data_IF_241659063149
#
_entry.id   IF_241659063149
#
_cell.length_a   1.000
_cell.length_b   1.000
_cell.length_c   1.000
_cell.angle_alpha   90.00
_cell.angle_beta   90.00
_cell.angle_gamma   90.00
#
_symmetry.space_group_name_H-M   'P 1'
#
loop_
_entity.id
_entity.type
_entity.pdbx_description
1 polymer ?
#
# COMPACT_ATOMS: atom_id res chain seq x y z
N UNK A 1 3.76 -11.65 11.99
CA UNK A 1 2.84 -11.25 13.12
C UNK A 1 3.02 -10.33 13.97
N UNK A 2 2.21 -9.30 14.54
CA UNK A 2 2.12 -8.02 15.02
C UNK A 2 2.38 -8.27 16.36
N UNK A 3 2.96 -7.47 17.36
CA UNK A 3 3.87 -7.18 18.49
C UNK A 3 2.24 -7.05 19.05
N UNK A 4 1.88 -7.55 19.85
CA UNK A 4 -0.16 -7.21 20.50
C UNK A 4 0.13 -5.95 21.59
N UNK A 5 1.01 -5.84 22.30
CA UNK A 5 1.28 -5.02 23.15
C UNK A 5 1.00 -3.28 23.10
N UNK A 6 1.10 -3.08 21.56
CA UNK A 6 1.04 -1.69 21.12
C UNK A 6 0.57 -1.57 19.76
N UNK A 7 0.13 -2.62 19.25
CA UNK A 7 -0.08 -2.31 17.82
C UNK A 7 -1.41 -3.63 17.48
N UNK A 8 -2.08 -2.83 16.88
CA UNK A 8 -3.88 -3.66 16.51
C UNK A 8 -3.70 -3.39 15.11
N UNK A 9 -4.91 -4.64 14.37
CA UNK A 9 -5.12 -5.12 12.93
C UNK A 9 -6.60 -4.57 13.01
N UNK A 10 -7.19 -3.72 12.07
CA UNK A 10 -7.89 -3.76 11.36
C UNK A 10 -8.66 -4.33 10.29
N UNK A 11 -9.21 -5.77 10.22
CA UNK A 11 -9.10 -6.01 9.10
C UNK A 11 -10.62 -5.35 7.84
N UNK A 12 -10.17 -4.89 6.88
CA UNK A 12 -11.59 -4.38 6.41
C UNK A 12 -12.16 -5.43 5.32
N UNK A 13 -13.27 -6.04 5.06
CA UNK A 13 -14.13 -6.48 4.12
C UNK A 13 -14.94 -6.01 3.58
N UNK A 14 -15.07 -6.90 2.49
CA UNK A 14 -15.89 -6.48 1.23
C UNK A 14 -15.67 -5.33 0.36
N UNK A 15 -16.92 -4.39 -0.53
CA UNK A 15 -16.39 -3.19 -0.83
C UNK A 15 -16.63 -1.91 -0.63
N UNK A 16 -15.02 -1.53 -0.22
CA UNK A 16 -15.06 -0.11 0.12
C UNK A 16 -15.80 0.92 -1.22
N UNK A 17 -16.66 1.91 -0.51
CA UNK A 17 -17.26 2.72 -1.67
C UNK A 17 -16.38 3.67 -1.92
N UNK A 18 -16.36 4.19 -3.01
CA UNK A 18 -15.95 5.15 -3.82
C UNK A 18 -16.13 6.76 -3.19
N UNK A 19 -15.29 7.05 -2.40
CA UNK A 19 -15.54 8.75 -1.22
C UNK A 19 -15.50 9.29 -2.20
N UNK A 20 -15.06 9.20 -3.15
CA UNK A 20 -14.41 11.01 -4.05
C UNK A 20 -15.79 11.52 -4.76
N UNK A 21 -16.04 12.58 -4.57
CA UNK A 21 -17.52 13.31 -5.19
C UNK A 21 -16.39 13.96 -6.24
N UNK A 22 -16.13 13.83 -7.47
CA UNK A 22 -15.66 14.87 -8.68
C UNK A 22 -16.15 15.93 -8.63
N UNK A 23 -15.63 17.26 -8.41
CA UNK A 23 -15.86 18.23 -8.36
C UNK A 23 -16.25 18.65 -9.74
N UNK A 24 -16.70 17.77 -10.51
CA UNK A 24 -16.81 18.57 -12.27
C UNK A 24 -17.44 19.86 -12.34
N UNK A 25 -16.62 20.84 -12.31
CA UNK A 25 -16.16 21.86 -12.88
C UNK A 25 -17.62 22.63 -13.06
N UNK A 26 -19.27 22.54 -12.69
CA UNK A 26 -19.94 23.52 -12.82
C UNK A 26 -20.81 23.93 -11.75
N UNK A 27 -20.43 23.62 -10.60
CA UNK A 27 -21.07 24.67 -9.88
C UNK A 27 -20.35 24.78 -8.09
N UNK A 28 -19.93 25.89 -8.25
CA UNK A 28 -19.25 26.88 -7.81
C UNK A 28 -19.91 26.86 -5.81
N UNK A 29 -20.42 25.66 -5.74
CA UNK A 29 -21.51 25.60 -4.38
C UNK A 29 -20.89 25.10 -3.38
N UNK A 30 -21.06 26.00 -2.18
CA UNK A 30 -20.59 26.29 -1.02
C UNK A 30 -19.29 24.62 -0.89
N UNK A 31 -17.96 25.26 -0.44
CA UNK A 31 -17.33 24.26 -0.06
C UNK A 31 -17.82 23.06 0.83
N UNK A 32 -18.53 23.91 1.70
CA UNK A 32 -19.09 22.74 3.45
C UNK A 32 -20.63 21.96 2.37
N UNK A 33 -20.97 22.38 1.32
CA UNK A 33 -22.38 21.44 1.12
C UNK A 33 -21.73 20.78 0.62
N UNK A 34 -20.54 20.40 -0.48
CA UNK A 34 -19.78 19.12 -0.75
C UNK A 34 -18.97 18.12 0.31
N UNK A 35 -18.35 19.45 0.77
CA UNK A 35 -17.78 18.30 2.08
C UNK A 35 -18.78 17.37 3.09
N UNK A 36 -20.06 17.80 3.08
CA UNK A 36 -21.04 16.90 3.71
C UNK A 36 -21.37 16.27 2.84
N UNK A 37 -21.91 16.17 1.47
CA UNK A 37 -21.89 15.14 1.00
C UNK A 37 -21.20 14.15 0.89
N UNK A 38 -19.77 14.29 0.75
CA UNK A 38 -18.63 13.51 0.88
C UNK A 38 -18.67 12.60 1.97
N UNK A 39 -18.85 13.26 2.77
CA UNK A 39 -18.95 12.72 4.57
C UNK A 39 -19.67 11.69 4.44
N UNK A 40 -21.15 12.29 4.45
CA UNK A 40 -22.44 11.34 3.98
C UNK A 40 -22.27 10.19 3.50
N UNK A 41 -22.08 10.25 2.36
CA UNK A 41 -21.34 8.73 1.55
C UNK A 41 -20.72 8.31 2.11
N UNK A 42 -19.58 8.34 2.77
CA UNK A 42 -18.68 7.65 3.33
C UNK A 42 -19.54 6.90 4.77
N UNK A 43 -20.13 8.03 5.76
CA UNK A 43 -20.51 7.49 6.58
C UNK A 43 -21.73 5.66 6.29
N UNK A 44 -22.35 6.10 4.93
CA UNK A 44 -22.76 4.74 4.45
C UNK A 44 -22.06 3.60 4.53
N UNK A 45 -21.23 3.50 4.26
CA UNK A 45 -19.84 2.50 4.55
C UNK A 45 -19.58 2.07 6.05
N UNK A 46 -20.48 0.45 6.36
CA UNK A 46 -19.87 0.30 7.29
C UNK A 46 -18.62 -0.28 8.07
N UNK A 47 -17.45 -0.16 6.68
CA UNK A 47 -16.20 -1.03 6.78
C UNK A 47 -15.79 0.49 7.25
N UNK A 48 -16.29 1.54 6.48
CA UNK A 48 -15.62 3.14 6.60
C UNK A 48 -15.61 3.71 8.35
N UNK A 49 -17.22 3.11 8.69
CA UNK A 49 -17.64 3.32 9.97
C UNK A 49 -16.64 3.16 11.37
N UNK A 50 -16.56 1.88 11.23
CA UNK A 50 -15.66 0.49 11.99
C UNK A 50 -14.35 1.39 11.62
N UNK A 51 -13.79 2.27 10.52
CA UNK A 51 -12.66 2.86 10.62
C UNK A 51 -12.74 3.85 11.26
N UNK A 52 -13.59 4.37 11.55
CA UNK A 52 -13.10 6.11 12.03
C UNK A 52 -13.16 5.67 13.41
N UNK A 53 -14.67 4.76 13.86
CA UNK A 53 -14.59 4.16 15.37
C UNK A 53 -13.18 3.71 15.96
N UNK A 54 -12.29 3.07 15.04
CA UNK A 54 -10.98 2.51 15.27
C UNK A 54 -10.05 3.70 15.96
N UNK A 55 -10.06 4.91 14.79
CA UNK A 55 -9.09 5.97 15.18
C UNK A 55 -9.19 6.65 16.09
N UNK A 56 -10.68 6.76 16.65
CA UNK A 56 -11.22 7.62 17.86
C UNK A 56 -11.14 9.28 17.62
N UNK A 57 -10.88 9.74 16.56
CA UNK A 57 -10.97 11.06 16.05
C UNK A 57 -12.38 11.30 15.92
N UNK A 58 -13.54 10.94 15.46
CA UNK A 58 -14.20 11.47 15.49
C UNK A 58 -14.42 11.56 14.13
N UNK A 59 -15.73 11.77 13.05
CA UNK A 59 -15.85 12.34 12.08
C UNK A 59 -16.37 14.12 11.66
N UNK A 60 -17.57 14.32 12.37
CA UNK A 60 -18.08 15.70 12.36
C UNK A 60 -17.26 17.11 13.33
N UNK A 61 -17.31 15.97 14.86
CA UNK A 61 -16.31 16.54 15.30
C UNK A 61 -15.30 16.16 15.88
N UNK A 62 -14.42 16.22 14.41
CA UNK A 62 -12.76 15.28 14.15
C UNK A 62 -11.98 16.39 15.36
N UNK A 63 -11.53 15.67 15.92
CA UNK A 63 -10.42 16.22 17.20
C UNK A 63 -8.94 15.42 16.55
N UNK A 64 -8.23 15.53 16.21
CA UNK A 64 -6.94 15.25 16.02
C UNK A 64 -6.09 14.57 17.38
N UNK A 65 -6.36 15.26 18.70
CA UNK A 65 -5.97 14.66 20.04
C UNK A 65 -6.33 13.99 20.39
N UNK A 66 -7.66 13.42 19.89
CA UNK A 66 -8.29 11.54 20.02
C UNK A 66 -7.41 11.13 19.32
N UNK A 67 -6.89 11.34 18.50
CA UNK A 67 -6.12 9.81 17.49
C UNK A 67 -5.48 8.64 18.58
N UNK A 68 -6.21 7.44 18.49
CA UNK A 68 -5.91 6.20 19.59
C UNK A 68 -4.29 5.77 19.40
N UNK A 69 -3.80 5.81 17.74
CA UNK A 69 -2.51 5.09 17.12
C UNK A 69 -1.80 6.40 16.66
N UNK A 70 -0.74 6.60 16.84
CA UNK A 70 0.12 7.69 16.24
C UNK A 70 0.64 6.96 15.17
N UNK A 71 0.68 6.04 14.28
CA UNK A 71 0.82 5.37 13.18
C UNK A 71 -0.38 4.15 12.38
N UNK A 72 -0.84 4.82 11.35
CA UNK A 72 -1.96 4.32 10.75
C UNK A 72 -1.26 3.56 9.42
N UNK A 73 -0.90 2.68 9.42
CA UNK A 73 -0.33 1.75 7.87
C UNK A 73 -1.13 1.16 7.37
N UNK A 74 -1.63 1.27 6.11
CA UNK A 74 -2.63 0.95 5.19
C UNK A 74 -1.80 -0.41 4.43
N UNK A 75 -2.24 -1.65 4.56
CA UNK A 75 -1.87 -2.93 4.35
C UNK A 75 -2.46 -3.80 2.98
N UNK A 76 -2.23 -3.70 2.04
CA UNK A 76 -2.74 -4.33 0.91
C UNK A 76 -1.90 -5.47 -0.01
N UNK A 77 -2.70 -6.41 -0.67
CA UNK A 77 -2.11 -7.24 -1.32
C UNK A 77 -1.43 -6.63 -2.57
N UNK A 78 0.02 -7.12 -3.28
CA UNK A 78 0.58 -7.04 -3.95
C UNK A 78 0.14 -6.63 -5.68
N UNK A 79 -1.20 -7.28 -5.28
CA UNK A 79 -2.06 -7.51 -6.67
C UNK A 79 -3.08 -6.48 -7.62
N UNK A 80 -3.70 -6.36 -8.23
CA UNK A 80 -4.49 -5.24 -8.79
C UNK A 80 -5.63 -4.50 -8.13
N UNK A 81 -5.79 -5.37 -7.15
CA UNK A 81 -7.42 -5.77 -6.76
C UNK A 81 -6.90 -5.19 -5.04
N UNK A 82 -5.44 -5.34 -4.48
CA UNK A 82 -5.15 -4.45 -3.63
C UNK A 82 -5.07 -3.39 -3.88
N UNK A 83 -4.35 -3.15 -5.11
CA UNK A 83 -4.03 -1.30 -5.36
C UNK A 83 -5.05 -0.55 -5.55
N UNK A 84 -6.82 -1.38 -6.29
CA UNK A 84 -7.38 -0.84 -5.62
C UNK A 84 -8.16 -0.01 -4.65
N UNK A 85 -8.13 -1.09 -3.30
CA UNK A 85 -8.26 -0.84 -2.32
C UNK A 85 -7.76 0.10 -1.89
N UNK A 86 -6.29 0.31 -2.11
CA UNK A 86 -5.39 1.12 -1.27
C UNK A 86 -5.80 2.19 -2.06
N UNK A 87 -6.12 2.80 -3.64
CA UNK A 87 -6.64 3.63 -3.89
C UNK A 87 -8.06 4.92 -3.35
N UNK A 88 -8.86 3.77 -3.01
CA UNK A 88 -10.03 3.89 -2.31
C UNK A 88 -9.65 4.35 -0.80
N UNK A 89 -8.97 4.02 -0.10
CA UNK A 89 -8.51 4.62 1.67
C UNK A 89 -7.84 5.37 1.18
N UNK A 90 -6.84 5.75 -0.04
CA UNK A 90 -6.44 7.40 0.17
C UNK A 90 -7.18 8.01 -0.53
N UNK A 91 -8.06 7.94 -1.01
CA UNK A 91 -9.09 8.91 -1.16
C UNK A 91 -9.91 9.60 -0.13
N UNK A 92 -10.27 7.63 0.84
CA UNK A 92 -10.94 8.23 1.98
C UNK A 92 -10.12 9.34 3.02
N UNK A 93 -8.97 8.82 3.00
CA UNK A 93 -8.35 9.73 3.78
C UNK A 93 -7.83 11.16 3.27
N UNK A 94 -7.70 11.22 2.09
CA UNK A 94 -7.43 12.84 1.64
C UNK A 94 -8.80 13.19 1.37
N UNK A 95 -10.04 13.55 1.96
CA UNK A 95 -11.14 14.21 2.62
C UNK A 95 -11.01 14.60 3.53
N UNK A 96 -11.55 16.43 3.90
CA UNK A 96 -11.84 16.61 4.55
C UNK A 96 -12.57 15.76 5.81
N UNK A 97 -12.29 15.68 7.37
CA UNK A 97 -11.51 16.08 7.96
C UNK A 97 -9.68 15.25 8.06
N UNK A 98 -10.22 14.20 7.74
CA UNK A 98 -9.24 12.95 7.81
C UNK A 98 -7.95 13.25 6.98
N UNK A 99 -8.21 14.28 5.98
CA UNK A 99 -6.76 14.51 5.96
C UNK A 99 -5.67 15.35 6.70
N UNK A 100 -6.20 15.65 7.96
CA UNK A 100 -5.38 16.03 8.57
C UNK A 100 -4.07 14.68 9.20
N UNK A 101 -4.43 13.68 8.89
CA UNK A 101 -3.89 12.60 9.41
C UNK A 101 -2.58 12.47 8.25
N UNK A 102 -3.13 12.76 6.99
CA UNK A 102 -1.86 12.96 6.11
C UNK A 102 -0.69 13.63 6.56
N UNK A 103 -1.54 15.16 6.75
CA UNK A 103 -0.81 16.49 7.11
C UNK A 103 0.51 16.11 7.99
N UNK A 104 -0.26 15.55 9.12
CA UNK A 104 0.54 15.21 10.39
C UNK A 104 1.26 13.76 10.40
N UNK A 105 1.40 13.27 9.31
CA UNK A 105 2.29 12.23 8.59
C UNK A 105 2.09 10.88 9.97
N UNK A 106 0.35 10.67 10.21
CA UNK A 106 0.33 9.45 10.38
C UNK A 106 -0.11 8.30 10.08
N UNK A 107 0.15 8.45 8.21
CA UNK A 107 -0.48 7.88 7.38
C UNK A 107 0.82 7.46 6.44
N UNK A 108 0.91 6.35 6.90
CA UNK A 108 1.46 5.03 6.40
C UNK A 108 1.30 3.96 5.36
N UNK A 109 2.02 3.94 3.76
CA UNK A 109 1.66 2.89 3.08
C UNK A 109 2.71 1.77 3.50
N UNK A 110 2.55 0.72 3.99
CA UNK A 110 3.17 -0.49 3.38
C UNK A 110 3.56 -1.39 1.82
N UNK A 111 4.83 -1.06 1.69
CA UNK A 111 4.64 -1.86 0.60
C UNK A 111 5.76 -3.74 0.60
N UNK A 112 4.31 -4.57 0.83
CA UNK A 112 5.00 -5.46 1.11
C UNK A 112 6.08 -5.94 -0.27
N UNK A 113 6.99 -7.04 0.21
CA UNK A 113 7.51 -7.63 -1.01
C UNK A 113 6.32 -8.39 -1.88
N UNK A 114 6.90 -8.24 -3.70
CA UNK A 114 6.48 -8.88 -4.68
C UNK A 114 6.91 -10.36 -4.84
N UNK A 115 8.38 -10.72 -4.22
CA UNK A 115 9.41 -11.54 -4.58
C UNK A 115 9.90 -11.86 -3.00
N UNK A 116 10.96 -13.27 -3.16
CA UNK A 116 11.43 -13.97 -1.73
C UNK A 116 12.58 -14.76 -2.52
N UNK A 117 13.89 -14.78 -2.82
CA UNK A 117 14.85 -14.87 -3.17
C UNK A 117 15.48 -15.41 -1.58
N UNK A 118 15.42 -17.23 -1.87
CA UNK A 118 16.79 -17.97 -1.54
C UNK A 118 18.33 -18.33 -1.88
N UNK A 119 19.04 -17.95 -1.58
CA UNK A 119 20.20 -18.09 -1.79
C UNK A 119 21.63 -18.68 -0.56
N UNK A 120 22.25 -19.69 -0.32
CA UNK A 120 22.91 -19.77 0.45
C UNK A 120 22.20 -19.87 1.65
N UNK A 121 21.52 -20.24 1.64
CA UNK A 121 20.35 -20.58 3.57
C UNK A 121 20.00 -18.81 3.81
N UNK A 122 19.66 -18.06 2.92
CA UNK A 122 19.61 -16.70 3.41
C UNK A 122 18.36 -16.33 2.14
N UNK A 123 17.49 -15.52 3.06
CA UNK A 123 16.18 -14.94 2.39
C UNK A 123 16.75 -13.41 1.87
N UNK A 124 15.79 -13.33 0.71
CA UNK A 124 16.17 -11.49 0.07
C UNK A 124 14.94 -11.90 -0.28
N UNK A 125 14.05 -10.24 0.18
CA UNK A 125 13.32 -10.09 -0.42
C UNK A 125 13.17 -8.38 -1.37
N UNK A 126 12.42 -8.95 -2.82
CA UNK A 126 12.58 -8.03 -3.55
C UNK A 126 11.02 -7.19 -3.38
N UNK A 127 10.66 -5.84 -3.81
CA UNK A 127 9.72 -5.07 -3.70
C UNK A 127 8.78 -5.25 -5.30
N UNK A 128 8.96 -5.51 -5.61
CA UNK A 128 9.05 -5.33 -7.61
C UNK A 128 10.26 -6.01 -8.47
N UNK A 129 9.84 -6.39 -9.85
CA UNK A 129 10.79 -6.85 -11.26
C UNK A 129 11.76 -6.62 -11.24
N UNK A 130 12.67 -5.06 -11.12
CA UNK A 130 12.87 -3.84 -10.94
C UNK A 130 14.43 -4.23 -9.83
N UNK A 131 13.72 -4.66 -8.56
CA UNK A 131 14.66 -4.51 -7.67
C UNK A 131 15.08 -6.62 -7.55
N UNK A 132 14.21 -7.04 -8.33
CA UNK A 132 14.79 -8.50 -8.62
C UNK A 132 15.55 -8.43 -10.09
N UNK A 133 15.89 -7.51 -10.74
CA UNK A 133 16.44 -7.88 -12.22
C UNK A 133 18.02 -6.91 -10.91
N UNK A 134 17.72 -5.89 -10.67
CA UNK A 134 19.01 -5.21 -9.82
C UNK A 134 19.80 -6.35 -9.17
N UNK A 135 19.27 -7.34 -8.15
CA UNK A 135 19.45 -8.10 -7.80
C UNK A 135 20.64 -9.27 -8.70
N UNK A 136 20.16 -9.71 -9.33
CA UNK A 136 20.65 -10.43 -10.11
C UNK A 136 21.59 -9.94 -10.49
N UNK A 137 21.42 -8.94 -11.15
CA UNK A 137 22.41 -7.60 -12.20
C UNK A 137 23.83 -8.00 -10.87
N UNK A 138 23.49 -7.32 -9.53
CA UNK A 138 24.82 -7.45 -9.16
C UNK A 138 25.64 -8.42 -8.42
N UNK A 139 24.82 -9.86 -8.78
CA UNK A 139 25.49 -10.87 -8.15
C UNK A 139 25.76 -11.68 -9.42
N UNK A 140 25.95 -11.20 -10.47
CA UNK A 140 26.70 -11.70 -11.58
C UNK A 140 28.17 -11.73 -11.15
N UNK A 141 29.07 -13.03 -12.08
CA UNK A 141 30.19 -12.82 -11.71
C UNK A 141 31.22 -11.39 -12.30
N UNK A 142 32.01 -11.26 -12.46
CA UNK A 142 33.01 -10.29 -12.60
C UNK A 142 33.51 -10.96 -14.35
N UNK A 143 33.58 -11.91 -15.13
CA UNK A 143 33.42 -12.43 -16.24
C UNK A 143 32.62 -12.29 -16.91
N UNK A 144 31.04 -12.12 -16.33
CA UNK A 144 29.79 -11.17 -16.89
C UNK A 144 30.02 -10.17 -16.92
N UNK A 145 30.42 -9.35 -16.03
CA UNK A 145 30.06 -8.02 -15.79
C UNK A 145 31.08 -7.11 -16.47
N UNK A 146 32.16 -8.05 -17.56
CA UNK A 146 33.33 -7.19 -18.38
C UNK A 146 33.32 -7.28 -20.23
N UNK A 147 31.95 -7.09 -20.18
CA UNK A 147 31.77 -6.71 -21.93
C UNK A 147 30.29 -5.62 -21.59
N UNK A 148 30.46 -5.15 -22.31
CA UNK A 148 29.44 -4.24 -22.84
C UNK A 148 28.11 -4.63 -23.26
N UNK A 149 27.10 -5.71 -22.43
CA UNK A 149 26.32 -6.12 -23.13
C UNK A 149 25.15 -5.78 -24.04
N UNK A 150 24.72 -5.54 -24.73
CA UNK A 150 23.41 -5.42 -25.42
C UNK A 150 22.37 -5.50 -24.75
N UNK A 151 20.71 -4.45 -24.53
CA UNK A 151 20.11 -4.95 -23.52
C UNK A 151 19.67 -6.38 -23.81
N UNK A 152 19.59 -6.79 -25.18
CA UNK A 152 19.08 -8.22 -25.53
C UNK A 152 19.69 -9.01 -24.97
N UNK A 153 21.33 -9.11 -24.73
CA UNK A 153 21.79 -9.86 -23.65
C UNK A 153 22.22 -10.17 -22.56
N UNK A 154 21.98 -8.87 -22.05
CA UNK A 154 21.58 -9.04 -20.38
C UNK A 154 20.37 -9.31 -20.25
N UNK A 155 18.90 -9.14 -20.83
CA UNK A 155 17.81 -9.96 -20.57
C UNK A 155 18.19 -11.68 -20.59
N UNK A 156 18.49 -11.94 -21.44
CA UNK A 156 18.89 -13.44 -21.97
C UNK A 156 19.90 -13.89 -20.58
N UNK A 157 20.65 -13.04 -19.81
CA UNK A 157 21.09 -13.70 -18.84
C UNK A 157 20.41 -13.60 -17.75
N UNK A 158 20.08 -12.81 -17.72
CA UNK A 158 18.70 -12.49 -16.28
C UNK A 158 17.87 -13.67 -16.62
N UNK A 159 17.12 -13.71 -17.42
CA UNK A 159 16.47 -15.04 -17.45
C UNK A 159 17.13 -16.42 -16.92
N UNK A 160 18.19 -16.74 -17.78
CA UNK A 160 19.26 -17.82 -17.34
C UNK A 160 19.29 -17.90 -15.42
N UNK A 161 19.80 -16.62 -15.03
CA UNK A 161 20.14 -16.97 -13.59
C UNK A 161 18.41 -16.97 -12.91
N UNK A 162 17.29 -16.23 -13.28
CA UNK A 162 16.37 -16.66 -12.72
C UNK A 162 15.77 -17.87 -12.17
N UNK A 163 15.88 -18.31 -13.60
CA UNK A 163 15.77 -20.22 -13.39
C UNK A 163 16.79 -20.88 -12.67
N UNK A 164 18.60 -20.61 -11.93
CA UNK A 164 18.74 -21.11 -11.11
C UNK A 164 18.75 -20.59 -9.72
N UNK A 165 17.83 -19.51 -9.31
CA UNK A 165 17.52 -19.09 -8.14
C UNK A 165 16.38 -20.08 -7.32
N UNK A 166 15.91 -19.73 -6.83
CA UNK A 166 14.76 -20.28 -5.62
C UNK A 166 14.14 -18.65 -5.26
N UNK A 167 13.17 -18.67 -6.44
CA UNK A 167 12.50 -17.21 -5.79
C UNK A 167 11.17 -17.79 -6.23
N UNK A 168 10.11 -17.38 -5.04
CA UNK A 168 8.77 -17.60 -4.43
C UNK A 168 8.48 -15.89 -4.80
N UNK A 169 7.33 -16.16 -5.57
CA UNK A 169 6.70 -15.06 -5.80
C UNK A 169 5.26 -14.76 -4.72
N UNK A 170 5.19 -13.82 -4.21
CA UNK A 170 4.13 -14.07 -3.24
C UNK A 170 2.58 -13.20 -3.84
N UNK A 171 1.58 -13.50 -3.63
CA UNK A 171 0.37 -13.41 -4.44
C UNK A 171 -0.61 -12.56 -3.36
N UNK A 172 -0.21 -12.85 -2.25
CA UNK A 172 -1.01 -11.96 -1.44
C UNK A 172 -0.31 -11.94 0.14
N UNK A 173 -0.72 -11.15 1.17
CA UNK A 173 0.06 -10.97 2.27
C UNK A 173 -0.15 -12.33 3.56
N UNK A 174 -1.28 -12.92 3.25
CA UNK A 174 -0.88 -14.61 3.38
C UNK A 174 -0.39 -15.67 3.09
N UNK A 175 0.54 -15.49 2.23
CA UNK A 175 2.00 -15.73 1.64
C UNK A 175 3.05 -15.48 2.45
N UNK A 176 3.13 -14.19 3.33
CA UNK A 176 4.47 -14.24 3.79
C UNK A 176 5.02 -14.56 5.13
N UNK A 177 4.23 -15.69 5.54
CA UNK A 177 4.75 -16.08 7.09
C UNK A 177 5.83 -17.49 6.79
#
# INVERSE_FOLDING_TARGET
GRNREFQAVLPLRGKILNTYVSTNGKNRGNINEQETKALSKMMSSSEIVTLINALGTGSKDFNLENLRYEKIVIMTDADVDGSHIRTLLLTFFNNYPFNQLIENGNLYLAQPPLFKITKNNKSYYMKDEKDLEKFIIKNLTNKEKKGKLSSKELSKIIDQEKQKLSIQRFKGLGEMN
#
